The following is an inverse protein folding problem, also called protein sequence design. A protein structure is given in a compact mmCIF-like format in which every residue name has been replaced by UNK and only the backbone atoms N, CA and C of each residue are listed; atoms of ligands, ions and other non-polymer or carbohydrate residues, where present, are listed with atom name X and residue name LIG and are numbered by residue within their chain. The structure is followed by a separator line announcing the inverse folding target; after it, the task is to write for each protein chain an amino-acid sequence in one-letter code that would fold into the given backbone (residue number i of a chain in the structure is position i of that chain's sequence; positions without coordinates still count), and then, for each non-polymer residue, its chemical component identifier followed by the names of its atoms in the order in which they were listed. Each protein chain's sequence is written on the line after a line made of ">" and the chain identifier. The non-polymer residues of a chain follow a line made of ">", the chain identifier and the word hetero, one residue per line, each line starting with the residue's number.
data_IF_443110744125
#
_entry.id   IF_443110744125
#
_cell.length_a   1.000
_cell.length_b   1.000
_cell.length_c   1.000
_cell.angle_alpha   90.00
_cell.angle_beta   90.00
_cell.angle_gamma   90.00
#
_symmetry.space_group_name_H-M   'P 1'
#
loop_
_entity.id
_entity.type
_entity.pdbx_description
1 polymer ?
#
# COMPACT_ATOMS: atom_id res chain seq x y z
N UNK A 1 -1.69 12.46 21.26
CA UNK A 1 -1.78 12.27 19.75
C UNK A 1 -0.58 11.27 19.72
N UNK A 2 -0.24 10.61 18.50
CA UNK A 2 0.57 9.29 18.23
C UNK A 2 2.39 9.42 18.84
N UNK A 3 2.35 10.24 18.56
CA UNK A 3 4.12 10.93 18.76
C UNK A 3 3.85 10.97 20.27
N UNK A 4 2.93 11.66 20.89
CA UNK A 4 2.94 11.59 22.53
C UNK A 4 3.13 10.13 23.23
N UNK A 5 2.15 9.46 22.84
CA UNK A 5 1.75 8.01 22.93
C UNK A 5 2.78 7.28 22.88
N UNK A 6 2.95 7.30 21.72
CA UNK A 6 5.05 6.29 21.54
C UNK A 6 6.33 6.80 21.75
N UNK A 7 6.79 6.55 23.16
CA UNK A 7 7.58 6.68 24.06
C UNK A 7 9.20 6.99 23.21
N UNK A 8 9.32 6.13 21.46
CA UNK A 8 10.14 5.76 21.32
C UNK A 8 10.64 7.57 20.58
N UNK A 9 9.27 7.60 20.03
CA UNK A 9 8.93 9.14 19.34
C UNK A 9 9.76 10.02 20.45
N UNK A 10 8.22 10.43 21.40
CA UNK A 10 7.89 11.36 22.08
C UNK A 10 9.85 11.53 23.03
N UNK A 11 10.92 10.55 22.87
CA UNK A 11 11.93 10.88 22.93
C UNK A 11 13.12 11.58 22.12
N UNK A 12 12.55 11.83 20.78
CA UNK A 12 13.39 12.18 19.89
C UNK A 12 12.32 13.86 19.28
N UNK A 13 11.52 14.01 19.29
CA UNK A 13 10.44 14.92 18.73
C UNK A 13 9.85 15.52 20.15
N UNK A 14 10.54 16.95 20.27
CA UNK A 14 9.86 17.97 21.09
C UNK A 14 8.43 18.23 20.74
N UNK A 15 7.50 18.10 22.08
CA UNK A 15 6.25 18.22 21.89
C UNK A 15 6.38 20.15 21.55
N UNK A 16 4.99 20.29 20.32
CA UNK A 16 4.72 21.21 19.86
C UNK A 16 4.61 22.52 21.04
N UNK A 17 5.21 23.62 20.86
CA UNK A 17 5.10 24.68 21.15
C UNK A 17 5.26 25.87 20.81
N UNK A 18 4.22 26.85 20.91
CA UNK A 18 3.41 27.98 20.21
C UNK A 18 4.31 29.11 19.81
N UNK A 19 6.08 29.04 20.09
CA UNK A 19 6.81 29.48 19.39
C UNK A 19 7.81 28.67 18.92
N UNK A 20 8.04 27.55 18.44
CA UNK A 20 8.23 26.36 18.17
C UNK A 20 8.06 26.38 16.48
N UNK A 21 8.70 27.02 15.90
CA UNK A 21 9.24 26.91 14.54
C UNK A 21 9.65 25.61 13.70
N UNK A 22 9.93 24.54 14.67
CA UNK A 22 10.26 23.32 14.32
C UNK A 22 9.20 22.18 14.14
N UNK A 23 8.46 22.21 15.24
CA UNK A 23 7.19 21.96 15.30
C UNK A 23 5.90 22.12 15.32
N UNK A 24 5.54 21.98 14.22
CA UNK A 24 4.15 22.61 13.79
C UNK A 24 3.36 21.35 13.29
N UNK A 25 2.32 21.11 13.26
CA UNK A 25 0.95 19.95 12.30
C UNK A 25 1.98 19.57 11.31
N UNK A 26 2.46 20.35 10.19
CA UNK A 26 2.61 19.77 8.83
C UNK A 26 4.38 19.75 9.06
N UNK A 27 5.57 20.04 9.92
CA UNK A 27 6.65 19.90 10.01
C UNK A 27 7.39 19.34 11.36
N UNK A 28 7.47 18.46 11.05
CA UNK A 28 8.29 18.01 12.95
C UNK A 28 9.85 17.82 12.68
N UNK A 29 11.01 18.40 13.30
CA UNK A 29 12.43 18.14 13.20
C UNK A 29 12.77 17.59 14.31
N UNK A 30 13.97 16.70 14.38
CA UNK A 30 14.46 16.35 15.19
C UNK A 30 15.87 16.04 14.63
N UNK A 31 16.76 15.38 16.15
CA UNK A 31 18.37 15.77 16.09
C UNK A 31 18.72 14.61 14.58
N UNK A 32 19.18 15.10 13.32
CA UNK A 32 19.26 14.41 12.45
C UNK A 32 18.60 14.50 11.01
N UNK A 33 17.14 15.15 11.18
CA UNK A 33 16.35 15.28 10.17
C UNK A 33 14.96 15.60 10.33
N UNK A 34 14.57 15.66 9.51
CA UNK A 34 12.69 16.49 9.71
C UNK A 34 12.13 15.80 8.42
N UNK A 35 10.71 16.08 9.04
CA UNK A 35 9.41 15.98 8.24
C UNK A 35 8.62 16.98 7.96
N UNK A 36 8.70 16.53 6.72
CA UNK A 36 7.21 18.02 5.78
C UNK A 36 6.02 17.08 5.94
N UNK A 37 4.91 17.71 6.23
CA UNK A 37 3.64 17.09 5.56
C UNK A 37 3.02 17.82 4.87
N UNK A 38 2.82 17.67 3.20
CA UNK A 38 2.27 18.15 2.33
C UNK A 38 0.88 17.75 1.40
N UNK A 39 -0.10 18.56 1.36
CA UNK A 39 -0.98 18.23 0.26
C UNK A 39 -0.73 18.16 -1.24
N UNK A 40 -1.14 16.75 -1.80
CA UNK A 40 -0.79 16.49 -3.13
C UNK A 40 -0.89 17.55 -3.80
N UNK A 41 -2.48 18.55 -3.71
CA UNK A 41 -2.80 19.82 -4.90
C UNK A 41 -1.91 21.00 -4.53
N UNK A 42 -0.74 21.10 -3.83
CA UNK A 42 0.04 21.79 -4.02
C UNK A 42 1.40 21.82 -4.59
N UNK A 43 1.16 22.07 -5.11
CA UNK A 43 2.62 22.18 -6.38
C UNK A 43 3.99 23.06 -6.00
N UNK A 44 3.43 23.99 -5.37
CA UNK A 44 4.65 24.42 -4.55
C UNK A 44 5.44 23.72 -3.40
N UNK A 45 4.33 23.27 -2.82
CA UNK A 45 4.84 22.32 -1.50
C UNK A 45 6.08 21.42 -1.83
N UNK A 46 5.21 20.72 -3.20
CA UNK A 46 6.34 19.20 -3.69
C UNK A 46 7.17 19.71 -4.29
N UNK A 47 7.82 21.17 -5.15
CA UNK A 47 8.83 21.71 -5.05
C UNK A 47 9.71 22.53 -4.22
N UNK A 48 9.15 22.48 -3.28
CA UNK A 48 10.11 23.17 -2.37
C UNK A 48 11.28 23.02 -1.53
N UNK A 49 11.29 21.50 -1.58
CA UNK A 49 12.44 21.05 -0.41
C UNK A 49 13.00 19.72 -1.01
N UNK A 50 14.00 19.52 -1.16
CA UNK A 50 14.93 18.25 -1.67
C UNK A 50 14.61 17.13 -0.36
N UNK A 51 14.18 16.26 -0.61
CA UNK A 51 14.01 14.99 0.24
C UNK A 51 14.44 13.15 -0.11
N UNK A 52 15.38 13.12 0.52
CA UNK A 52 15.65 11.65 0.23
C UNK A 52 14.91 10.43 0.77
N UNK A 53 13.55 10.60 1.11
CA UNK A 53 12.48 9.94 1.76
C UNK A 53 11.76 10.40 1.42
N UNK A 54 10.87 9.98 0.59
CA UNK A 54 9.20 10.21 0.28
C UNK A 54 8.17 9.13 0.52
N UNK A 55 7.18 9.19 0.84
CA UNK A 55 6.26 8.55 1.18
C UNK A 55 5.10 9.39 0.63
N UNK A 56 4.31 8.75 0.08
CA UNK A 56 3.35 9.53 -0.88
C UNK A 56 1.61 8.01 -0.80
N UNK A 57 0.78 8.80 0.19
CA UNK A 57 -0.12 8.16 0.31
C UNK A 57 -1.57 8.56 -0.50
N UNK A 58 -1.94 7.09 -0.41
CA UNK A 58 -3.22 7.48 -1.57
C UNK A 58 -3.21 7.73 -2.89
N UNK A 59 -2.20 7.67 -3.48
CA UNK A 59 -1.62 7.94 -4.50
C UNK A 59 -2.64 8.49 -5.90
N UNK A 60 -3.77 6.87 -5.51
CA UNK A 60 -4.95 7.26 -6.79
C UNK A 60 -5.98 8.29 -6.58
N UNK A 61 -5.90 8.64 -5.26
CA UNK A 61 -6.72 10.03 -5.42
C UNK A 61 -6.22 11.25 -5.58
N UNK A 62 -4.83 11.32 -5.72
CA UNK A 62 -4.20 12.39 -6.81
C UNK A 62 -4.49 13.07 -7.80
N UNK A 63 -4.49 14.42 -8.01
CA UNK A 63 -4.77 14.99 -9.16
C UNK A 63 -4.26 14.32 -10.54
N UNK A 64 -4.73 14.49 -11.51
CA UNK A 64 -3.84 13.83 -12.36
C UNK A 64 -2.67 15.04 -13.31
N UNK A 65 -3.25 16.21 -12.97
CA UNK A 65 -2.10 17.59 -13.29
C UNK A 65 -1.93 18.34 -11.87
N UNK A 66 -0.95 19.00 -11.86
CA UNK A 66 -1.26 20.49 -11.12
C UNK A 66 -1.40 21.39 -11.92
N UNK A 67 -2.19 22.22 -12.10
CA UNK A 67 -2.12 23.56 -12.58
C UNK A 67 -0.70 23.78 -13.94
N UNK A 68 -1.08 23.06 -15.06
CA UNK A 68 -0.07 22.94 -15.58
C UNK A 68 1.47 22.33 -14.72
N UNK A 69 1.55 22.33 -14.07
CA UNK A 69 3.11 21.75 -13.32
C UNK A 69 3.05 20.42 -13.82
N UNK A 70 2.14 19.43 -14.40
CA UNK A 70 2.53 18.06 -13.99
C UNK A 70 1.88 17.10 -13.51
N UNK A 71 2.77 15.89 -13.39
CA UNK A 71 1.83 14.58 -12.22
C UNK A 71 2.58 15.48 -10.97
N UNK A 72 1.76 15.45 -9.78
CA UNK A 72 1.90 15.75 -8.88
C UNK A 72 3.09 14.39 -8.15
N UNK A 73 3.05 13.24 -8.60
CA UNK A 73 3.92 12.21 -8.12
C UNK A 73 5.13 12.37 -8.61
N UNK A 74 5.80 12.35 -9.60
CA UNK A 74 6.49 13.09 -10.43
C UNK A 74 7.63 14.03 -10.03
N UNK A 75 5.93 15.28 -9.47
CA UNK A 75 7.32 16.56 -8.92
C UNK A 75 7.77 15.57 -7.40
N UNK A 76 7.24 15.59 -6.74
CA UNK A 76 7.70 14.72 -5.06
C UNK A 76 9.24 13.86 -5.66
N UNK A 77 9.12 12.75 -6.65
CA UNK A 77 10.37 11.94 -6.88
C UNK A 77 11.22 12.66 -7.64
N UNK A 78 11.01 14.29 -8.55
CA UNK A 78 11.91 15.04 -8.91
C UNK A 78 12.54 15.63 -7.84
N UNK A 79 12.46 15.32 -6.21
CA UNK A 79 13.12 16.26 -5.10
C UNK A 79 14.05 15.11 -4.47
N UNK A 80 14.11 13.53 -5.12
CA UNK A 80 14.80 12.94 -4.45
C UNK A 80 16.19 12.68 -5.15
N UNK A 81 16.16 13.13 -6.44
CA UNK A 81 17.32 12.99 -7.61
C UNK A 81 18.85 13.43 -7.05
N UNK A 82 18.75 14.18 -6.13
CA UNK A 82 20.14 14.54 -5.47
C UNK A 82 20.66 13.82 -4.50
N UNK A 83 19.35 12.94 -4.14
CA UNK A 83 20.51 11.66 -2.87
C UNK A 83 20.78 10.44 -3.62
N UNK A 84 21.75 9.75 -3.45
CA UNK A 84 22.16 8.52 -3.65
C UNK A 84 21.39 7.17 -3.30
N UNK A 85 21.10 7.38 -2.33
CA UNK A 85 20.32 5.97 -1.23
C UNK A 85 18.67 6.64 -1.22
N UNK A 86 18.09 7.35 -2.48
CA UNK A 86 16.83 8.16 -1.94
C UNK A 86 16.09 6.71 -1.71
N UNK A 87 14.77 6.67 -1.54
CA UNK A 87 13.49 5.79 -1.37
C UNK A 87 12.67 6.45 -1.78
N UNK A 88 11.07 5.80 -2.54
CA UNK A 88 10.38 6.97 -2.82
C UNK A 88 8.87 5.33 -2.34
N UNK A 89 8.59 5.70 -1.50
CA UNK A 89 7.29 5.05 -1.03
C UNK A 89 5.90 5.26 -1.67
N UNK A 90 5.34 4.45 -2.27
CA UNK A 90 3.72 4.64 -2.71
C UNK A 90 2.89 3.36 -2.03
N UNK A 91 1.85 3.91 -1.83
CA UNK A 91 0.65 3.49 -1.30
C UNK A 91 -0.64 3.70 -1.27
N UNK A 92 -1.61 3.19 -2.09
CA UNK A 92 -3.07 3.43 -2.32
C UNK A 92 -3.67 2.11 -2.60
N UNK A 93 -5.03 2.33 -2.48
CA UNK A 93 -5.99 1.51 -2.59
C UNK A 93 -6.12 1.64 -4.50
N UNK A 94 -6.08 0.36 -5.11
CA UNK A 94 -6.29 0.37 -6.14
C UNK A 94 -7.84 0.85 -6.63
N UNK A 95 -7.94 1.39 -7.36
CA UNK A 95 -9.08 2.33 -7.97
C UNK A 95 -10.15 1.51 -9.60
N UNK A 96 -9.43 1.88 -10.09
CA UNK A 96 -10.24 1.19 -11.46
C UNK A 96 -9.03 0.66 -12.37
N UNK A 97 -8.78 -0.43 -12.37
CA UNK A 97 -7.68 -1.27 -13.22
C UNK A 97 -6.81 -0.51 -14.19
N UNK A 98 -7.37 -0.18 -14.97
CA UNK A 98 -6.99 0.40 -16.42
C UNK A 98 -6.17 2.19 -15.83
N UNK A 99 -6.98 3.05 -14.74
CA UNK A 99 -6.22 4.47 -14.49
C UNK A 99 -5.89 3.76 -13.02
N UNK A 100 -5.97 3.15 -12.62
CA UNK A 100 -5.08 3.21 -11.03
C UNK A 100 -3.71 3.49 -11.17
N UNK A 101 -2.99 4.47 -10.73
CA UNK A 101 -1.54 4.54 -10.29
C UNK A 101 -0.92 3.68 -10.07
N UNK A 102 -1.49 3.46 -8.60
CA UNK A 102 -0.58 2.10 -7.77
C UNK A 102 -0.26 0.88 -8.42
N UNK A 103 -1.51 0.71 -9.17
CA UNK A 103 -1.78 -0.68 -10.39
C UNK A 103 -0.46 -0.86 -10.97
N UNK A 104 -0.38 0.54 -11.85
CA UNK A 104 0.71 0.72 -12.90
C UNK A 104 2.29 0.56 -12.44
N UNK A 105 2.35 1.06 -11.00
CA UNK A 105 3.68 1.41 -10.55
C UNK A 105 3.80 -0.27 -10.00
N UNK A 106 2.94 -1.12 -8.88
CA UNK A 106 3.30 -2.33 -9.19
C UNK A 106 3.65 -3.17 -10.46
N UNK A 107 2.85 -3.21 -11.67
CA UNK A 107 3.10 -3.89 -12.76
C UNK A 107 4.92 -3.21 -12.79
N UNK A 108 5.36 -1.97 -12.60
CA UNK A 108 6.55 -1.86 -13.03
C UNK A 108 7.97 -2.17 -12.10
N UNK A 109 7.07 -2.76 -10.80
CA UNK A 109 8.14 -3.58 -9.97
C UNK A 109 8.60 -4.67 -9.94
N UNK A 110 9.01 -5.18 -8.96
CA UNK A 110 9.28 -6.68 -8.79
C UNK A 110 8.25 -7.45 -8.42
N UNK A 111 6.73 -6.77 -8.38
CA UNK A 111 5.50 -7.13 -8.17
C UNK A 111 5.69 -8.82 -6.91
N UNK A 112 6.47 -8.10 -5.71
CA UNK A 112 6.51 -8.88 -4.95
C UNK A 112 5.20 -8.89 -3.77
N UNK A 113 4.82 -10.21 -3.79
CA UNK A 113 3.83 -10.98 -2.68
C UNK A 113 4.18 -11.33 -1.60
N UNK A 114 3.60 -11.30 -0.13
CA UNK A 114 3.53 -11.60 1.05
C UNK A 114 3.17 -13.25 0.68
N UNK A 115 4.05 -14.15 1.02
CA UNK A 115 3.37 -15.20 1.16
C UNK A 115 3.99 -15.93 2.63
N UNK A 116 2.52 -16.82 2.83
CA UNK A 116 2.39 -17.58 4.51
C UNK A 116 2.40 -18.57 4.13
N UNK A 117 3.51 -19.68 5.08
CA UNK A 117 3.29 -20.92 5.10
C UNK A 117 1.74 -21.56 5.67
N UNK A 118 1.58 -22.35 4.77
CA UNK A 118 0.21 -23.27 5.41
C UNK A 118 0.49 -24.06 6.75
N UNK A 119 0.17 -24.25 7.85
CA UNK A 119 0.27 -24.25 9.76
C UNK A 119 -0.25 -26.22 8.97
N UNK A 120 -0.58 -26.71 8.07
CA UNK A 120 -0.72 -28.02 8.01
C UNK A 120 0.03 -28.70 7.10
N UNK A 121 0.49 -28.08 5.69
CA UNK A 121 1.52 -28.85 5.07
C UNK A 121 2.30 -28.24 4.84
N UNK A 122 3.00 -26.94 5.15
CA UNK A 122 4.01 -26.01 4.75
C UNK A 122 4.07 -25.45 2.96
N UNK A 123 2.65 -25.41 2.95
CA UNK A 123 2.76 -24.83 1.41
C UNK A 123 2.60 -23.27 1.87
N UNK A 124 3.83 -22.63 0.92
CA UNK A 124 3.91 -21.45 1.11
C UNK A 124 3.08 -20.63 -0.38
N UNK A 125 1.98 -19.67 0.51
CA UNK A 125 1.19 -19.31 -0.31
C UNK A 125 0.84 -17.67 -0.19
N UNK A 126 0.51 -17.05 -1.28
CA UNK A 126 0.09 -15.81 -0.67
C UNK A 126 -1.60 -16.04 -0.98
N UNK A 127 -2.32 -14.97 -0.06
CA UNK A 127 -3.27 -14.97 0.38
C UNK A 127 -4.82 -14.83 -1.19
N UNK A 128 -5.08 -15.10 -1.39
CA UNK A 128 -6.38 -15.27 -2.38
C UNK A 128 -7.63 -15.09 -1.94
N UNK A 129 -8.61 -14.04 -2.16
CA UNK A 129 -9.91 -13.92 -1.37
C UNK A 129 -10.94 -15.15 -1.96
N UNK A 130 -10.65 -15.90 -2.97
CA UNK A 130 -11.43 -16.91 -3.17
C UNK A 130 -11.26 -18.34 -2.17
N UNK A 131 -10.49 -18.45 -1.60
CA UNK A 131 -9.60 -18.99 -0.58
C UNK A 131 -10.13 -18.86 1.28
N UNK A 132 -10.95 -17.60 0.84
CA UNK A 132 -11.59 -17.46 1.63
C UNK A 132 -13.20 -17.75 2.22
N UNK A 133 -13.60 -18.50 2.72
CA UNK A 133 -14.64 -19.11 3.21
C UNK A 133 -15.54 -18.77 4.53
N UNK A 134 -17.38 -18.76 3.97
CA UNK A 134 -17.86 -18.47 5.50
C UNK A 134 -19.29 -18.67 5.19
N UNK A 135 -20.27 -19.61 5.59
CA UNK A 135 -21.29 -19.72 5.74
C UNK A 135 -22.16 -18.42 5.39
N UNK A 136 -23.18 -18.58 4.29
CA UNK A 136 -23.98 -17.30 3.89
C UNK A 136 -25.37 -16.83 5.46
N UNK A 137 -24.36 -15.53 5.56
CA UNK A 137 -25.15 -14.97 6.65
C UNK A 137 -24.21 -14.78 8.09
N UNK A 138 -22.98 -15.55 8.22
CA UNK A 138 -22.47 -15.80 9.23
C UNK A 138 -20.66 -15.23 8.87
N UNK A 139 -20.65 -13.96 8.60
CA UNK A 139 -19.04 -13.52 7.96
C UNK A 139 -17.83 -13.85 9.15
N UNK A 140 -18.37 -13.62 10.14
CA UNK A 140 -17.80 -13.91 11.81
C UNK A 140 -17.28 -15.42 11.53
N UNK A 141 -17.55 -16.41 10.90
CA UNK A 141 -17.29 -17.70 10.96
C UNK A 141 -16.11 -17.85 9.34
N UNK A 142 -15.46 -17.00 8.64
CA UNK A 142 -14.34 -17.01 8.22
C UNK A 142 -13.73 -17.31 7.99
N UNK A 143 -13.33 -18.66 7.56
CA UNK A 143 -11.88 -19.55 7.45
C UNK A 143 -11.65 -19.38 5.95
N UNK A 144 -10.10 -19.32 6.34
CA UNK A 144 -9.33 -19.14 4.94
C UNK A 144 -8.65 -20.94 4.44
N UNK A 145 -8.78 -21.24 3.74
CA UNK A 145 -8.48 -22.31 2.96
C UNK A 145 -7.20 -22.39 2.52
N UNK A 146 -6.32 -23.68 2.51
CA UNK A 146 -4.92 -23.57 1.97
C UNK A 146 -5.30 -24.18 0.23
N UNK A 147 -4.47 -23.24 -0.40
CA UNK A 147 -4.77 -23.48 -1.88
C UNK A 147 -3.91 -24.56 -2.56
N UNK A 148 -3.29 -25.65 -1.35
CA UNK A 148 -2.88 -26.79 -1.85
C UNK A 148 -3.77 -28.09 -1.20
N UNK A 149 -3.75 -27.80 0.03
CA UNK A 149 -4.27 -29.07 0.73
C UNK A 149 -5.45 -28.71 1.53
N UNK A 150 -6.05 -27.88 1.04
CA UNK A 150 -7.26 -26.99 1.25
C UNK A 150 -7.82 -27.21 2.74
N UNK A 151 -6.95 -27.81 3.77
CA UNK A 151 -7.23 -27.30 4.86
C UNK A 151 -7.31 -26.01 5.43
N UNK A 152 -8.69 -26.19 6.46
CA UNK A 152 -8.74 -24.51 7.22
C UNK A 152 -7.37 -23.71 8.04
N UNK A 153 -8.07 -22.86 7.87
CA UNK A 153 -6.71 -21.86 8.46
C UNK A 153 -7.42 -20.77 9.32
N UNK A 154 -7.10 -21.27 10.78
CA UNK A 154 -7.97 -20.80 11.88
C UNK A 154 -6.80 -19.46 12.35
N UNK A 155 -7.39 -17.98 12.76
CA UNK A 155 -6.48 -17.11 13.25
C UNK A 155 -5.58 -17.00 14.62
N UNK A 156 -5.74 -18.38 15.36
CA UNK A 156 -5.08 -18.65 16.17
C UNK A 156 -3.71 -19.41 15.57
N UNK A 157 -3.71 -20.08 14.05
CA UNK A 157 -2.78 -20.47 13.40
C UNK A 157 -1.53 -19.45 13.03
N UNK A 158 -1.39 -18.39 13.51
CA UNK A 158 -0.81 -17.52 12.94
C UNK A 158 0.70 -18.00 13.19
N UNK A 159 0.96 -18.30 11.77
CA UNK A 159 2.76 -18.33 11.69
C UNK A 159 3.32 -17.61 12.03
N UNK A 160 4.17 -17.30 12.36
CA UNK A 160 5.17 -16.27 11.84
C UNK A 160 5.51 -15.77 10.50
N UNK A 161 5.25 -15.06 9.62
CA UNK A 161 4.88 -14.80 8.32
C UNK A 161 6.53 -14.34 7.74
N UNK A 162 7.08 -14.61 7.16
CA UNK A 162 8.25 -14.82 6.66
C UNK A 162 7.81 -14.04 5.31
N UNK A 163 8.74 -12.57 5.11
CA UNK A 163 8.50 -12.68 3.93
C UNK A 163 9.63 -13.45 2.76
N UNK A 164 8.77 -13.96 1.98
CA UNK A 164 9.73 -14.77 1.11
C UNK A 164 9.76 -13.59 -0.51
N UNK A 165 11.03 -13.80 -1.01
CA UNK A 165 11.09 -13.38 -2.34
C UNK A 165 10.34 -14.05 -3.41
N UNK A 166 9.45 -13.16 -3.92
CA UNK A 166 8.71 -13.97 -4.87
C UNK A 166 9.75 -14.52 -5.92
N UNK A 167 9.72 -16.13 -6.08
CA UNK A 167 9.68 -16.77 -6.76
C UNK A 167 9.02 -17.03 -7.93
N UNK A 168 9.68 -17.15 -9.24
CA UNK A 168 8.85 -16.26 -10.42
C UNK A 168 7.24 -17.16 -10.86
N UNK A 169 6.90 -16.29 -10.02
CA UNK A 169 4.87 -16.63 -10.39
C UNK A 169 4.71 -15.55 -12.21
N UNK A 170 5.32 -16.36 -12.95
CA UNK A 170 4.93 -15.84 -14.33
C UNK A 170 4.28 -16.58 -15.04
N UNK A 171 3.91 -17.68 -13.84
CA UNK A 171 2.57 -18.58 -14.38
C UNK A 171 1.41 -18.36 -14.09
N UNK A 172 1.37 -17.17 -12.88
CA UNK A 172 -0.02 -16.90 -13.05
C UNK A 172 -0.64 -15.86 -13.47
N UNK A 173 0.14 -15.13 -14.15
CA UNK A 173 -0.51 -14.06 -15.00
C UNK A 173 -1.19 -14.62 -16.26
N UNK A 174 -1.26 -15.79 -17.05
CA UNK A 174 -1.85 -16.78 -17.57
C UNK A 174 -2.93 -17.18 -17.12
N UNK A 175 -3.46 -16.90 -15.90
CA UNK A 175 -4.58 -17.51 -15.25
C UNK A 175 -5.57 -16.53 -15.34
N UNK A 176 -4.96 -15.02 -14.94
CA UNK A 176 -5.78 -13.69 -15.13
C UNK A 176 -6.44 -13.26 -16.31
N UNK A 177 -5.62 -13.45 -17.19
CA UNK A 177 -6.46 -12.82 -18.27
C UNK A 177 -7.31 -14.34 -19.02
N UNK A 178 -7.34 -14.98 -18.38
CA UNK A 178 -8.52 -16.24 -19.03
C UNK A 178 -9.58 -16.09 -18.38
N UNK A 179 -9.91 -15.08 -17.49
CA UNK A 179 -11.45 -14.94 -16.44
C UNK A 179 -12.35 -13.61 -16.77
N UNK A 180 -11.72 -13.15 -18.19
CA UNK A 180 -12.31 -11.79 -18.20
C UNK A 180 -13.26 -12.06 -19.42
N UNK A 181 -13.92 -13.46 -19.64
CA UNK A 181 -15.41 -13.64 -20.42
C UNK A 181 -16.39 -14.31 -19.25
N UNK A 182 -17.35 -13.37 -18.35
CA UNK A 182 -17.88 -13.99 -18.47
C UNK A 182 -19.30 -13.22 -18.72
N UNK A 183 -20.58 -13.74 -19.38
CA UNK A 183 -21.58 -13.03 -19.73
C UNK A 183 -22.11 -12.26 -19.04
N UNK A 184 -22.94 -10.94 -18.57
CA UNK A 184 -23.68 -10.34 -18.84
C UNK A 184 -24.74 -11.29 -18.50
N UNK A 185 -25.48 -12.14 -17.97
CA UNK A 185 -26.96 -12.64 -18.23
C UNK A 185 -27.50 -11.38 -17.28
N UNK A 186 -27.96 -10.30 -18.31
CA UNK A 186 -29.80 -10.12 -17.75
C UNK A 186 -30.55 -10.67 -17.93
N UNK A 187 -31.19 -10.25 -16.47
CA UNK A 187 -32.71 -10.98 -16.07
C UNK A 187 -32.84 -10.05 -15.30
N UNK A 188 -33.52 -9.37 -15.85
CA UNK A 188 -34.61 -8.43 -15.06
C UNK A 188 -36.05 -8.96 -15.69
N UNK A 189 -36.63 -9.30 -15.40
CA UNK A 189 -37.94 -8.88 -15.42
C UNK A 189 -39.06 -10.00 -14.78
N UNK A 190 -40.11 -9.58 -14.36
CA UNK A 190 -41.44 -10.30 -14.44
C UNK A 190 -41.40 -11.10 -12.84
N UNK A 191 -41.74 -10.88 -11.85
CA UNK A 191 -43.72 -10.68 -11.31
C UNK A 191 -43.30 -9.96 -9.69
#
# INVERSE_FOLDING_TARGET
>A
AMIEDCPSLRAKIAPARSRDSGNTTLLKEWAGGVMVISGANSGASLRSMPARYVFLDEVDAYPQELEGEGDPIKLAEARTTTFPRRKVFLVSTPTIESLSRIHKEWLASDQRRYHVPCPHCGHEQHLVWDNLRWPKGQPEQAVYHCGDCGSGIEEHHTVAARPVQAADDHADQAAVEGHAALPHTQERQRL
#
